data_IF_763479256180
#
_entry.id   IF_763479256180
#
_cell.length_a   1.000
_cell.length_b   1.000
_cell.length_c   1.000
_cell.angle_alpha   90.00
_cell.angle_beta   90.00
_cell.angle_gamma   90.00
#
_symmetry.space_group_name_H-M   'P 1'
#
loop_
_entity.id
_entity.type
_entity.pdbx_description
1 polymer ?
#
# COMPACT_ATOMS: atom_id res chain seq x y z
N UNK A 1 -56.51 -21.65 -4.52
CA UNK A 1 -55.72 -20.76 -5.31
C UNK A 1 -54.24 -20.56 -5.38
N UNK A 2 -53.91 -20.94 -7.26
CA UNK A 2 -52.41 -21.33 -7.12
C UNK A 2 -51.52 -19.94 -7.58
N UNK A 3 -51.28 -19.47 -6.35
CA UNK A 3 -49.81 -18.47 -7.29
C UNK A 3 -48.76 -18.94 -7.40
N UNK A 4 -48.47 -18.95 -8.83
CA UNK A 4 -47.52 -18.71 -9.32
C UNK A 4 -46.93 -17.78 -10.27
N UNK A 5 -46.34 -17.25 -10.31
CA UNK A 5 -46.08 -16.17 -10.57
C UNK A 5 -44.03 -16.03 -10.51
N UNK A 6 -43.38 -16.72 -11.65
CA UNK A 6 -43.15 -16.46 -13.00
C UNK A 6 -41.57 -15.84 -12.81
N UNK A 7 -40.54 -16.42 -13.42
CA UNK A 7 -39.09 -16.49 -13.89
C UNK A 7 -39.05 -14.88 -14.51
N UNK A 8 -38.23 -14.30 -13.76
CA UNK A 8 -38.31 -12.66 -14.09
C UNK A 8 -36.90 -12.84 -15.09
N UNK A 9 -36.70 -12.55 -16.35
CA UNK A 9 -36.00 -12.55 -17.48
C UNK A 9 -34.58 -11.38 -17.29
N UNK A 10 -33.45 -12.61 -17.69
CA UNK A 10 -32.38 -11.57 -18.72
C UNK A 10 -32.20 -10.39 -18.70
N UNK A 11 -31.42 -9.61 -18.02
CA UNK A 11 -30.78 -8.56 -18.35
C UNK A 11 -29.34 -8.56 -18.92
N UNK A 12 -28.95 -9.08 -19.95
CA UNK A 12 -27.39 -9.09 -20.54
C UNK A 12 -27.30 -7.92 -21.29
N UNK A 13 -26.61 -6.86 -21.35
CA UNK A 13 -25.60 -6.06 -22.10
C UNK A 13 -25.78 -4.93 -21.22
N UNK A 14 -24.76 -4.04 -20.86
CA UNK A 14 -23.64 -3.63 -22.20
C UNK A 14 -22.06 -3.60 -21.93
N UNK A 15 -20.94 -4.45 -22.99
CA UNK A 15 -19.97 -4.28 -22.75
C UNK A 15 -19.50 -2.72 -23.32
N UNK A 16 -18.78 -1.79 -22.42
CA UNK A 16 -17.76 -0.67 -22.97
C UNK A 16 -16.40 -1.53 -24.20
N UNK A 17 -17.39 -1.32 -25.35
CA UNK A 17 -16.12 -1.40 -25.94
C UNK A 17 -15.33 -0.85 -26.52
N UNK A 18 -14.53 0.23 -25.62
CA UNK A 18 -13.37 1.24 -25.55
C UNK A 18 -12.27 0.95 -27.27
N UNK A 19 -12.20 1.57 -28.26
CA UNK A 19 -11.54 1.40 -29.42
C UNK A 19 -10.12 1.47 -28.90
N UNK A 20 -9.35 0.30 -29.61
CA UNK A 20 -7.76 0.17 -30.16
C UNK A 20 -7.53 1.15 -30.55
N UNK A 21 -6.99 2.52 -30.73
CA UNK A 21 -6.05 3.20 -31.37
C UNK A 21 -5.24 2.29 -32.05
N UNK A 22 -5.14 1.73 -32.96
CA UNK A 22 -4.12 1.14 -33.75
C UNK A 22 -2.85 2.48 -34.38
N UNK A 23 -2.03 2.45 -33.26
CA UNK A 23 -0.96 3.16 -33.82
C UNK A 23 0.30 2.49 -34.85
N UNK A 24 0.46 3.44 -35.74
CA UNK A 24 1.43 2.58 -36.68
C UNK A 24 3.31 2.36 -36.42
N UNK A 25 3.05 1.22 -36.69
CA UNK A 25 4.85 0.83 -37.16
C UNK A 25 5.47 1.92 -38.22
N UNK A 26 6.43 2.54 -37.88
CA UNK A 26 7.80 2.90 -39.24
C UNK A 26 8.61 2.63 -38.67
N UNK A 27 9.19 2.09 -39.65
CA UNK A 27 10.46 1.57 -40.23
C UNK A 27 11.12 1.98 -41.00
N UNK A 28 12.96 1.91 -41.11
CA UNK A 28 13.75 2.79 -41.90
C UNK A 28 14.35 3.66 -41.09
N UNK A 29 15.53 4.45 -41.33
CA UNK A 29 16.68 3.56 -41.90
C UNK A 29 18.05 3.46 -41.20
N UNK A 30 19.01 2.98 -41.51
CA UNK A 30 20.23 2.89 -41.06
C UNK A 30 21.51 3.78 -40.85
N UNK A 31 22.26 3.54 -40.07
CA UNK A 31 23.65 3.64 -39.98
C UNK A 31 23.89 5.55 -39.71
N UNK A 32 24.62 5.42 -39.03
CA UNK A 32 26.51 5.52 -38.37
C UNK A 32 26.22 7.26 -37.50
N UNK A 33 27.19 6.82 -36.60
CA UNK A 33 28.07 7.69 -35.76
C UNK A 33 27.71 9.21 -35.43
N UNK A 34 27.36 9.18 -33.85
CA UNK A 34 28.53 10.18 -32.99
C UNK A 34 28.45 9.63 -31.70
N UNK A 35 29.33 9.07 -31.43
CA UNK A 35 29.97 9.04 -29.84
C UNK A 35 30.07 10.08 -29.66
N UNK A 36 29.38 11.42 -28.18
CA UNK A 36 29.81 12.17 -27.52
C UNK A 36 28.64 13.30 -26.89
N UNK A 37 27.50 12.78 -26.81
CA UNK A 37 26.24 13.60 -26.06
C UNK A 37 25.79 13.02 -25.04
N UNK A 38 26.12 11.63 -24.93
CA UNK A 38 25.46 10.64 -23.73
C UNK A 38 25.69 10.97 -22.45
N UNK A 39 26.62 11.36 -22.00
CA UNK A 39 27.61 12.01 -20.69
C UNK A 39 26.45 13.29 -20.08
N UNK A 40 26.39 14.24 -21.06
CA UNK A 40 25.03 15.19 -20.78
C UNK A 40 23.97 14.96 -20.44
N UNK A 41 23.16 14.20 -21.09
CA UNK A 41 21.66 13.55 -20.34
C UNK A 41 21.47 13.21 -19.15
N UNK A 42 22.73 11.87 -18.74
CA UNK A 42 22.75 11.23 -18.11
C UNK A 42 23.13 12.67 -16.21
N UNK A 43 24.03 13.41 -16.83
CA UNK A 43 24.07 14.54 -15.25
C UNK A 43 23.23 15.59 -15.38
N UNK A 44 21.78 15.42 -16.32
CA UNK A 44 20.83 16.49 -16.39
C UNK A 44 19.86 15.90 -15.46
N UNK A 45 19.80 14.32 -15.89
CA UNK A 45 18.88 13.45 -15.18
C UNK A 45 19.46 13.29 -13.76
N UNK A 46 20.38 13.03 -13.21
CA UNK A 46 20.82 13.02 -11.96
C UNK A 46 20.93 14.28 -11.11
N UNK A 47 21.03 15.72 -12.00
CA UNK A 47 20.89 16.86 -11.35
C UNK A 47 18.93 16.76 -11.06
N UNK A 48 18.34 16.94 -11.67
CA UNK A 48 17.19 16.67 -11.83
C UNK A 48 16.38 15.78 -10.59
N UNK A 49 17.29 14.76 -10.44
CA UNK A 49 16.66 13.61 -8.82
C UNK A 49 17.16 14.29 -7.93
N UNK A 50 18.27 14.86 -7.92
CA UNK A 50 18.75 15.52 -6.59
C UNK A 50 17.98 16.55 -6.11
N UNK A 51 17.37 17.32 -6.85
CA UNK A 51 16.46 18.89 -6.56
C UNK A 51 15.06 18.14 -6.40
N UNK A 52 14.86 17.19 -6.54
CA UNK A 52 13.42 16.61 -6.42
C UNK A 52 13.49 15.88 -4.69
N UNK A 53 14.51 15.27 -4.82
CA UNK A 53 15.20 14.66 -3.23
C UNK A 53 14.89 15.80 -2.44
N UNK A 54 15.72 16.66 -2.78
CA UNK A 54 16.16 17.69 -1.84
C UNK A 54 14.36 18.73 -1.31
N UNK A 55 13.88 18.61 -2.66
CA UNK A 55 12.45 19.07 -2.38
C UNK A 55 11.80 18.48 -1.43
N UNK A 56 11.44 17.02 -1.48
CA UNK A 56 10.56 16.13 -0.87
C UNK A 56 11.41 15.99 0.90
N UNK A 57 12.53 16.01 0.65
CA UNK A 57 13.03 15.72 2.41
C UNK A 57 12.80 17.17 2.95
N UNK A 58 13.03 18.43 1.99
CA UNK A 58 12.48 19.85 2.76
C UNK A 58 11.07 20.09 3.28
N UNK A 59 10.05 19.26 2.52
CA UNK A 59 8.59 18.85 2.47
C UNK A 59 8.32 18.45 3.92
N UNK A 60 8.90 17.19 4.14
CA UNK A 60 8.86 16.66 5.12
C UNK A 60 8.89 16.94 6.39
N UNK A 61 10.45 17.85 6.52
CA UNK A 61 10.91 18.47 7.64
C UNK A 61 9.71 19.58 8.14
N UNK A 62 9.40 20.29 6.88
CA UNK A 62 8.01 20.87 7.34
C UNK A 62 6.82 20.60 8.06
N UNK A 63 6.68 19.51 7.54
CA UNK A 63 5.61 18.60 7.89
C UNK A 63 5.18 18.34 9.52
N UNK A 64 6.84 17.73 9.73
CA UNK A 64 7.24 17.57 10.85
C UNK A 64 7.33 18.42 11.56
N UNK A 65 7.91 19.85 11.82
CA UNK A 65 8.06 20.96 12.37
C UNK A 65 6.69 21.88 13.13
N UNK A 66 5.61 21.48 11.69
CA UNK A 66 4.29 22.01 11.92
C UNK A 66 3.26 20.86 13.08
N UNK A 67 3.98 19.78 12.64
CA UNK A 67 3.15 18.77 13.77
C UNK A 67 3.34 19.38 15.03
N UNK A 68 4.94 19.42 15.59
CA UNK A 68 5.16 19.51 16.89
C UNK A 68 4.82 21.06 17.17
N UNK A 69 5.20 21.70 16.14
CA UNK A 69 4.58 23.26 16.73
C UNK A 69 2.63 23.06 16.92
N UNK A 70 2.25 22.27 16.24
CA UNK A 70 0.89 22.14 17.02
C UNK A 70 0.34 21.26 18.32
N UNK A 71 1.78 20.47 18.39
CA UNK A 71 1.15 19.70 19.51
C UNK A 71 1.60 20.77 20.68
N UNK A 72 2.78 21.30 20.66
CA UNK A 72 3.23 22.38 21.84
C UNK A 72 2.27 23.77 21.94
N UNK A 73 2.28 23.63 21.02
CA UNK A 73 0.20 24.88 21.21
C UNK A 73 -0.66 24.54 21.76
N UNK A 74 -0.74 23.01 21.82
CA UNK A 74 -2.19 22.22 22.28
C UNK A 74 -1.74 22.09 23.80
N UNK A 75 -0.52 21.64 24.18
CA UNK A 75 0.11 21.28 25.48
C UNK A 75 0.64 22.59 26.15
N UNK A 76 0.67 23.96 25.64
CA UNK A 76 0.78 25.27 26.26
C UNK A 76 -1.07 26.23 26.21
N UNK A 77 -1.84 25.56 25.34
CA UNK A 77 -2.90 26.27 25.56
C UNK A 77 -3.85 24.93 26.24
N UNK A 78 -3.35 23.51 27.14
CA UNK A 78 -3.58 23.46 28.10
C UNK A 78 -3.61 24.38 29.65
N UNK A 79 -2.50 24.64 29.69
CA UNK A 79 -2.04 25.32 30.70
C UNK A 79 -2.21 26.59 30.65
N UNK A 80 -2.77 27.45 29.68
CA UNK A 80 -2.70 28.67 29.45
C UNK A 80 -4.29 29.06 29.87
N UNK A 81 -4.97 28.43 29.36
CA UNK A 81 -6.61 28.27 29.49
C UNK A 81 -7.15 28.01 30.83
N UNK A 82 -6.18 28.07 32.20
CA UNK A 82 -6.49 27.51 33.61
C UNK A 82 -6.74 29.22 33.77
N UNK A 83 -7.14 30.36 33.62
CA UNK A 83 -7.72 30.90 34.37
C UNK A 83 -8.89 30.91 35.21
N UNK A 84 -8.88 30.10 36.48
CA UNK A 84 -9.38 29.71 37.66
C UNK A 84 -8.30 29.68 38.69
N UNK A 85 -9.23 28.94 39.78
CA UNK A 85 -8.46 28.62 41.12
C UNK A 85 -7.69 27.32 40.68
N UNK A 86 -6.26 27.24 40.94
CA UNK A 86 -5.67 25.75 41.11
C UNK A 86 -6.17 24.81 41.73
N UNK A 87 -6.70 23.81 40.80
CA UNK A 87 -7.12 22.94 40.81
C UNK A 87 -6.33 21.81 41.33
N UNK A 88 -5.93 21.12 42.25
CA UNK A 88 -5.49 20.10 42.51
C UNK A 88 -5.43 18.47 41.27
N UNK A 89 -3.64 18.34 40.91
CA UNK A 89 -3.42 17.53 40.32
C UNK A 89 -3.93 16.41 39.76
N UNK A 90 -4.85 15.54 40.96
CA UNK A 90 -5.53 14.83 41.40
C UNK A 90 -6.94 14.93 41.21
N UNK A 91 -7.38 15.70 41.30
CA UNK A 91 -9.24 16.15 40.25
C UNK A 91 -9.19 15.99 39.09
N UNK A 92 -7.90 16.60 38.56
CA UNK A 92 -7.64 16.76 37.10
C UNK A 92 -7.75 15.28 36.65
N UNK A 93 -6.63 14.08 37.18
CA UNK A 93 -6.72 13.02 36.83
C UNK A 93 -7.41 12.51 36.70
N UNK A 94 -8.47 12.59 38.12
CA UNK A 94 -9.92 11.93 38.08
C UNK A 94 -10.92 11.90 36.96
N UNK A 95 -10.98 13.34 36.93
CA UNK A 95 -11.94 13.75 35.76
C UNK A 95 -11.62 13.36 34.35
N UNK A 96 -9.94 12.96 33.84
CA UNK A 96 -9.70 12.92 32.83
C UNK A 96 -10.10 11.14 32.62
N UNK A 97 -9.67 10.53 33.62
CA UNK A 97 -10.30 9.17 33.36
C UNK A 97 -11.91 8.65 33.21
N UNK A 98 -12.85 9.54 33.70
CA UNK A 98 -14.20 9.91 33.43
C UNK A 98 -14.37 10.40 32.20
N UNK A 99 -13.84 11.21 32.05
CA UNK A 99 -13.85 11.37 30.40
C UNK A 99 -14.21 10.69 29.35
N UNK A 100 -14.78 10.71 28.49
CA UNK A 100 -14.80 10.18 27.43
C UNK A 100 -13.62 10.35 26.61
N UNK A 101 -13.31 9.12 25.64
CA UNK A 101 -12.12 8.95 25.12
C UNK A 101 -12.21 10.52 23.87
N UNK A 102 -10.50 11.05 24.22
CA UNK A 102 -10.45 12.14 23.09
C UNK A 102 -10.61 11.66 21.55
N UNK A 103 -10.63 12.51 20.41
CA UNK A 103 -10.48 11.64 18.81
C UNK A 103 -9.01 11.73 18.64
N UNK A 104 -8.17 12.15 19.49
CA UNK A 104 -6.56 11.83 19.56
C UNK A 104 -6.15 10.55 20.13
N UNK A 105 -6.89 9.97 21.18
CA UNK A 105 -6.69 8.98 21.93
C UNK A 105 -7.26 7.87 21.05
N UNK A 106 -8.80 7.95 20.79
CA UNK A 106 -8.92 6.94 19.71
C UNK A 106 -8.26 6.82 18.30
N UNK A 107 -7.82 8.14 17.50
CA UNK A 107 -7.04 7.96 16.75
C UNK A 107 -5.30 7.24 16.78
N UNK A 108 -4.97 7.63 18.05
CA UNK A 108 -3.47 6.61 18.54
C UNK A 108 -4.02 5.44 19.05
N UNK A 109 -5.21 4.72 19.60
CA UNK A 109 -5.36 3.37 19.33
C UNK A 109 -5.53 2.75 17.87
N UNK A 110 -6.24 3.29 16.69
CA UNK A 110 -6.24 2.69 15.47
C UNK A 110 -5.12 3.00 14.64
N UNK A 111 -4.45 3.55 15.07
CA UNK A 111 -3.10 3.83 14.04
C UNK A 111 -2.21 2.92 14.38
N UNK A 112 -2.26 1.94 15.92
CA UNK A 112 -1.23 0.67 16.04
C UNK A 112 -1.76 -0.59 15.07
N UNK A 113 -0.31 -0.81 14.47
CA UNK A 113 -0.25 -2.14 13.64
C UNK A 113 0.64 -2.72 14.25
N UNK A 114 0.02 -4.36 14.52
CA UNK A 114 0.39 -5.36 14.70
C UNK A 114 0.76 -6.54 14.20
N UNK A 115 1.92 -6.84 14.25
CA UNK A 115 2.38 -8.53 13.15
C UNK A 115 1.70 -9.61 14.16
N UNK A 116 0.81 -10.52 13.24
CA UNK A 116 0.35 -11.38 13.95
C UNK A 116 -0.33 -12.66 13.26
N UNK A 117 0.59 -13.74 13.86
CA UNK A 117 0.54 -15.29 13.14
C UNK A 117 -0.60 -15.28 13.02
N UNK A 118 -0.96 -15.91 12.03
CA UNK A 118 -2.79 -16.64 11.85
C UNK A 118 -2.49 -18.16 11.94
N UNK A 119 -2.42 -19.22 12.96
CA UNK A 119 -2.78 -20.08 12.84
C UNK A 119 -3.15 -21.28 11.89
N UNK A 120 -4.18 -21.09 11.53
CA UNK A 120 -5.32 -21.77 10.10
C UNK A 120 -4.85 -21.37 9.16
N UNK A 121 -4.35 -20.23 8.86
CA UNK A 121 -3.68 -20.03 7.22
C UNK A 121 -2.24 -20.24 7.02
N UNK A 122 -1.19 -19.97 8.25
CA UNK A 122 0.40 -20.11 8.63
C UNK A 122 1.23 -18.90 8.34
N UNK A 123 0.11 -17.80 8.09
CA UNK A 123 0.48 -16.75 6.97
C UNK A 123 0.74 -15.35 8.28
N UNK A 124 1.59 -14.50 8.43
CA UNK A 124 1.45 -13.51 9.05
C UNK A 124 0.34 -12.17 8.59
N UNK A 125 0.10 -12.01 9.30
CA UNK A 125 -1.24 -10.90 9.10
C UNK A 125 -0.44 -9.27 9.95
N UNK A 126 -0.94 -8.37 9.54
CA UNK A 126 -0.50 -7.06 9.95
C UNK A 126 -2.12 -6.74 10.27
N UNK A 127 -2.47 -6.61 11.44
CA UNK A 127 -3.56 -6.21 12.93
C UNK A 127 -3.57 -4.75 12.62
N UNK A 128 -4.92 -4.06 12.37
CA UNK A 128 -4.37 -2.41 12.57
C UNK A 128 -5.56 -2.50 13.98
N UNK A 129 -5.22 -1.33 14.81
CA UNK A 129 -6.61 -0.91 15.78
C UNK A 129 -7.48 -2.26 15.97
N UNK A 130 -8.68 -2.30 16.42
CA UNK A 130 -9.49 -3.54 17.04
C UNK A 130 -9.67 -4.52 15.81
N UNK A 131 -9.27 -4.57 14.83
CA UNK A 131 -9.36 -5.77 14.22
C UNK A 131 -8.81 -6.04 12.37
N UNK A 132 -9.01 -4.84 11.93
CA UNK A 132 -8.64 -4.53 10.22
C UNK A 132 -7.26 -5.16 10.28
N UNK A 133 -7.84 -6.40 9.02
CA UNK A 133 -6.65 -7.17 8.64
C UNK A 133 -5.68 -6.60 7.05
N UNK A 134 -4.59 -5.94 7.45
CA UNK A 134 -3.95 -5.80 6.57
C UNK A 134 -2.91 -6.73 5.81
N UNK A 135 -2.59 -6.80 4.58
CA UNK A 135 -1.50 -7.27 4.00
C UNK A 135 -0.61 -6.66 3.46
N UNK A 136 0.82 -7.18 4.18
CA UNK A 136 2.35 -6.31 3.90
C UNK A 136 1.95 -6.61 2.27
N UNK A 137 2.08 -5.27 1.64
CA UNK A 137 2.54 -5.37 -0.08
C UNK A 137 3.93 -5.50 0.12
N UNK A 138 4.13 -6.95 -1.17
CA UNK A 138 5.48 -7.15 -1.27
C UNK A 138 6.23 -6.77 -2.20
N UNK A 139 7.59 -6.65 -2.47
CA UNK A 139 8.56 -5.69 -3.14
C UNK A 139 8.16 -6.39 -4.65
N UNK A 140 8.48 -6.02 -5.39
CA UNK A 140 8.26 -7.08 -7.02
C UNK A 140 9.40 -7.84 -6.97
N UNK A 141 10.26 -7.88 -6.33
CA UNK A 141 11.49 -9.02 -6.34
C UNK A 141 11.11 -9.91 -5.66
N UNK A 142 10.68 -9.65 -4.36
CA UNK A 142 10.06 -10.85 -3.11
C UNK A 142 8.76 -11.56 -3.85
N UNK A 143 7.99 -10.85 -4.26
CA UNK A 143 6.89 -11.11 -5.21
C UNK A 143 6.80 -12.35 -6.24
N UNK A 144 8.25 -12.29 -7.14
CA UNK A 144 9.05 -13.46 -7.76
C UNK A 144 9.57 -14.33 -7.15
N UNK A 145 9.85 -14.40 -6.51
CA UNK A 145 10.67 -15.04 -5.31
C UNK A 145 9.77 -16.28 -5.10
N UNK A 146 8.74 -15.58 -4.09
CA UNK A 146 7.42 -16.24 -3.93
C UNK A 146 6.73 -17.18 -5.20
N UNK A 147 6.47 -16.69 -6.16
CA UNK A 147 6.17 -17.15 -7.12
C UNK A 147 6.58 -18.58 -7.91
N UNK A 148 8.16 -18.17 -7.81
CA UNK A 148 9.43 -19.39 -7.90
C UNK A 148 9.09 -20.38 -7.11
N UNK A 149 8.82 -20.00 -5.80
CA UNK A 149 9.21 -21.00 -5.44
C UNK A 149 7.65 -21.97 -5.31
N UNK A 150 6.83 -21.18 -5.09
CA UNK A 150 5.38 -21.71 -5.13
C UNK A 150 5.21 -22.10 -6.62
N UNK A 151 5.79 -22.65 -7.95
CA UNK A 151 5.97 -22.75 -8.93
C UNK A 151 7.01 -23.86 -8.82
N UNK A 152 8.36 -24.14 -8.34
CA UNK A 152 9.07 -24.66 -8.01
C UNK A 152 8.80 -26.06 -8.37
N UNK A 153 8.18 -26.80 -7.82
CA UNK A 153 7.67 -28.61 -7.55
C UNK A 153 6.48 -28.60 -8.73
N UNK A 154 6.43 -27.93 -9.55
CA UNK A 154 5.24 -28.30 -10.46
C UNK A 154 6.44 -28.87 -11.90
N UNK A 155 6.69 -27.54 -11.91
CA UNK A 155 8.01 -27.56 -13.12
C UNK A 155 9.04 -29.24 -12.72
N UNK A 156 8.66 -29.40 -11.98
CA UNK A 156 9.81 -30.79 -11.86
C UNK A 156 8.91 -31.95 -11.86
N UNK A 157 7.58 -32.13 -11.44
CA UNK A 157 6.49 -32.67 -11.91
C UNK A 157 6.33 -32.79 -13.47
N UNK A 158 6.22 -31.91 -14.30
CA UNK A 158 5.96 -31.47 -15.74
C UNK A 158 7.22 -31.98 -16.33
N UNK A 159 8.27 -31.64 -15.64
CA UNK A 159 9.84 -32.01 -16.38
C UNK A 159 9.67 -33.91 -16.18
N UNK A 160 9.66 -34.68 -15.51
CA UNK A 160 9.71 -36.03 -15.36
C UNK A 160 8.62 -36.65 -16.01
N UNK A 161 7.27 -36.14 -15.86
CA UNK A 161 5.62 -36.52 -16.79
C UNK A 161 6.05 -36.35 -18.20
N UNK A 162 7.04 -35.37 -18.83
CA UNK A 162 7.33 -35.37 -20.32
C UNK A 162 8.80 -36.13 -20.71
N UNK A 163 9.38 -36.45 -19.44
CA UNK A 163 10.33 -37.67 -20.04
C UNK A 163 10.15 -38.82 -19.89
N UNK A 164 9.26 -39.32 -19.47
CA UNK A 164 8.18 -40.63 -19.30
C UNK A 164 8.18 -40.98 -21.01
N UNK A 165 8.55 -42.02 -21.21
CA UNK A 165 8.34 -42.65 -22.39
C UNK A 165 7.11 -42.89 -22.71
N UNK A 166 6.42 -42.70 -23.71
CA UNK A 166 4.81 -43.36 -24.05
C UNK A 166 4.70 -44.34 -24.19
N UNK A 167 4.09 -45.07 -23.31
CA UNK A 167 3.79 -46.49 -23.32
C UNK A 167 2.86 -46.68 -24.75
N UNK A 168 3.62 -47.18 -25.73
CA UNK A 168 2.84 -48.21 -27.03
C UNK A 168 2.34 -48.99 -25.91
N UNK A 169 1.23 -48.78 -26.12
CA UNK A 169 0.17 -50.06 -25.86
C UNK A 169 -0.26 -50.77 -27.36
N UNK A 170 0.31 -52.12 -26.79
CA UNK A 170 0.23 -52.90 -28.34
C UNK A 170 -1.09 -53.56 -28.19
#
# INVERSE_FOLDING_TARGET
ESDSIECGSHNRLKKNKKKSKKKRKRHSSTSSETSSSSLSREEEKKHKAKKHTKKKLKEKLKKQKKKRKAQEEVEESEIEGMIGPVVPNNLIEQCRRMAPETKEEWEKRQNVIKRVFDEQTGRYRLVKGDGEVLEEIVSKERHKEINKQATHGDGEYFQSKLNQPKKTEN
#
